data_IF_304939786634
#
_entry.id   IF_304939786634
#
_cell.length_a   1.000
_cell.length_b   1.000
_cell.length_c   1.000
_cell.angle_alpha   90.00
_cell.angle_beta   90.00
_cell.angle_gamma   90.00
#
_symmetry.space_group_name_H-M   'P 1'
#
loop_
_entity.id
_entity.type
_entity.pdbx_description
1 polymer ?
#
# COMPACT_ATOMS: atom_id res chain seq x y z
N UNK A 1 74.45 -51.02 10.86
CA UNK A 1 74.97 -49.90 12.16
C UNK A 1 73.48 -49.58 12.44
N UNK A 2 73.09 -50.18 14.23
CA UNK A 2 73.44 -49.65 15.08
C UNK A 2 72.68 -48.02 15.31
N UNK A 3 71.33 -47.99 15.38
CA UNK A 3 71.31 -47.51 17.20
C UNK A 3 69.66 -47.74 16.75
N UNK A 4 68.75 -48.40 17.77
CA UNK A 4 68.70 -48.19 19.34
C UNK A 4 67.95 -47.36 20.02
N UNK A 5 66.47 -47.76 20.33
CA UNK A 5 66.16 -46.74 21.87
C UNK A 5 65.60 -45.50 21.84
N UNK A 6 64.11 -45.57 21.42
CA UNK A 6 63.21 -45.19 22.76
C UNK A 6 61.61 -45.15 22.74
N UNK A 7 61.32 -46.27 23.14
CA UNK A 7 60.14 -46.22 23.50
C UNK A 7 60.03 -46.17 24.76
N UNK A 8 59.44 -44.83 25.35
CA UNK A 8 58.53 -44.85 26.86
C UNK A 8 56.96 -44.75 26.67
N UNK A 9 56.28 -45.64 27.22
CA UNK A 9 55.33 -45.94 27.47
C UNK A 9 53.71 -44.74 27.64
N UNK A 10 53.20 -44.31 26.87
CA UNK A 10 51.83 -44.08 27.77
C UNK A 10 51.15 -44.54 27.20
N UNK A 11 50.62 -45.44 28.71
CA UNK A 11 49.02 -45.73 28.51
C UNK A 11 48.02 -44.98 28.12
N UNK A 12 46.80 -45.36 27.29
CA UNK A 12 45.57 -44.95 27.52
C UNK A 12 45.19 -43.69 28.04
N UNK A 13 45.08 -43.02 27.04
CA UNK A 13 42.94 -42.32 27.21
C UNK A 13 42.53 -42.62 26.43
N UNK A 14 41.31 -43.54 26.16
CA UNK A 14 40.39 -43.62 24.96
C UNK A 14 39.42 -43.09 25.83
N UNK A 15 39.37 -41.96 25.85
CA UNK A 15 38.17 -40.72 25.86
C UNK A 15 37.57 -40.93 24.80
N UNK A 16 36.46 -41.65 24.27
CA UNK A 16 35.81 -41.57 23.10
C UNK A 16 35.00 -40.74 23.91
N UNK A 17 35.45 -38.94 22.65
CA UNK A 17 34.12 -37.99 23.31
C UNK A 17 33.16 -38.60 22.58
N UNK A 18 31.95 -38.57 23.20
CA UNK A 18 30.70 -38.99 23.26
C UNK A 18 29.49 -37.19 22.56
N UNK A 19 30.50 -36.97 21.63
CA UNK A 19 30.52 -35.57 21.26
C UNK A 19 30.59 -35.88 19.72
N UNK A 20 30.69 -36.58 19.23
CA UNK A 20 31.12 -36.87 17.65
C UNK A 20 30.42 -37.45 16.83
N UNK A 21 29.74 -38.79 18.09
CA UNK A 21 28.92 -39.58 17.15
C UNK A 21 27.30 -39.35 17.18
N UNK A 22 27.19 -38.09 16.82
CA UNK A 22 25.82 -37.59 17.28
C UNK A 22 25.64 -36.34 16.30
N UNK A 23 26.46 -36.17 15.04
CA UNK A 23 26.05 -35.06 14.28
C UNK A 23 25.38 -35.70 12.55
N UNK A 24 24.55 -35.95 12.62
CA UNK A 24 23.98 -36.85 11.47
C UNK A 24 24.73 -35.82 10.36
N UNK A 25 25.44 -35.88 9.65
CA UNK A 25 25.82 -35.07 8.49
C UNK A 25 24.98 -35.19 7.22
N UNK A 26 23.66 -35.72 7.13
CA UNK A 26 23.12 -36.22 6.25
C UNK A 26 21.75 -35.43 6.58
N UNK A 27 21.30 -34.34 6.12
CA UNK A 27 20.05 -33.90 5.50
C UNK A 27 20.03 -32.03 5.72
N UNK A 28 21.17 -31.46 5.09
CA UNK A 28 21.45 -30.18 4.72
C UNK A 28 20.55 -29.71 3.28
N UNK A 29 19.34 -29.76 3.61
CA UNK A 29 18.44 -29.29 2.72
C UNK A 29 17.05 -29.09 3.88
N UNK A 30 17.52 -27.56 3.67
CA UNK A 30 15.95 -26.88 5.08
C UNK A 30 16.91 -26.54 6.48
N UNK A 31 17.10 -25.12 6.81
CA UNK A 31 17.41 -25.25 7.57
C UNK A 31 16.36 -24.73 9.27
N UNK A 32 16.34 -25.99 9.58
CA UNK A 32 15.51 -26.20 11.05
C UNK A 32 16.59 -25.35 11.87
N UNK A 33 15.24 -23.90 12.54
CA UNK A 33 15.93 -23.96 13.66
C UNK A 33 16.10 -24.93 14.74
N UNK A 34 17.48 -24.82 15.36
CA UNK A 34 17.78 -26.28 16.38
C UNK A 34 16.96 -26.55 17.40
N UNK A 35 15.79 -25.93 17.58
CA UNK A 35 15.11 -25.89 19.00
C UNK A 35 13.43 -26.12 18.29
N UNK A 36 12.71 -27.63 18.61
CA UNK A 36 11.60 -27.50 17.83
C UNK A 36 10.49 -26.93 18.55
N UNK A 37 10.51 -25.34 18.52
CA UNK A 37 10.12 -24.69 19.21
C UNK A 37 9.14 -24.44 17.71
N UNK A 38 7.97 -24.36 17.54
CA UNK A 38 7.41 -23.54 16.02
C UNK A 38 7.31 -21.92 16.24
N UNK A 39 7.29 -21.26 14.87
CA UNK A 39 7.45 -19.88 15.05
C UNK A 39 6.67 -19.50 16.14
N UNK A 40 7.01 -18.09 16.80
CA UNK A 40 6.57 -17.71 18.20
C UNK A 40 5.21 -17.13 16.64
N UNK A 41 3.57 -17.22 17.05
CA UNK A 41 2.73 -17.30 16.13
C UNK A 41 3.27 -14.80 16.28
N UNK A 42 3.45 -14.89 15.22
CA UNK A 42 3.84 -13.17 15.25
C UNK A 42 2.08 -12.77 15.56
N UNK A 43 1.80 -11.93 16.29
CA UNK A 43 1.06 -11.22 16.30
C UNK A 43 0.43 -10.16 15.69
N UNK A 44 -0.49 -10.21 14.70
CA UNK A 44 -0.72 -9.79 13.47
C UNK A 44 -2.65 -8.28 13.98
N UNK A 45 -3.17 -8.56 15.17
CA UNK A 45 -3.73 -7.85 15.55
C UNK A 45 -3.60 -6.48 15.15
N UNK A 46 -2.48 -5.76 15.25
CA UNK A 46 -2.24 -4.50 14.74
C UNK A 46 -2.60 -4.68 12.70
N UNK A 47 -1.92 -5.06 12.43
CA UNK A 47 -2.25 -5.05 10.80
C UNK A 47 -3.56 -5.07 10.10
N UNK A 48 -4.21 -6.29 11.13
CA UNK A 48 -5.38 -6.50 10.94
C UNK A 48 -6.52 -5.27 10.93
N UNK A 49 -6.21 -4.15 12.37
CA UNK A 49 -6.82 -3.13 12.82
C UNK A 49 -6.19 -1.37 11.70
N UNK A 50 -5.34 -1.64 11.07
CA UNK A 50 -4.75 -0.78 10.50
C UNK A 50 -4.36 -1.28 8.84
N UNK A 51 -5.36 -1.70 8.36
CA UNK A 51 -5.74 -1.84 6.58
C UNK A 51 -5.06 -0.66 5.76
N UNK A 52 -4.80 -1.07 5.15
CA UNK A 52 -4.28 0.37 3.89
C UNK A 52 -6.08 0.24 3.13
N UNK A 53 -6.17 1.54 2.47
CA UNK A 53 -7.17 1.81 1.67
C UNK A 53 -6.64 2.27 0.50
N UNK A 54 -6.91 1.16 -0.43
CA UNK A 54 -6.73 1.60 -2.05
C UNK A 54 -7.23 2.79 -2.71
N UNK A 55 -6.72 3.17 -2.94
CA UNK A 55 -7.47 4.28 -4.42
C UNK A 55 -7.04 4.20 -5.46
N UNK A 56 -8.00 4.23 -6.89
CA UNK A 56 -7.89 3.76 -7.73
C UNK A 56 -7.29 4.99 -9.07
N UNK A 57 -7.25 4.96 -10.22
CA UNK A 57 -6.62 5.98 -10.74
C UNK A 57 -5.76 7.21 -10.50
N UNK A 58 -4.82 6.87 -9.65
CA UNK A 58 -3.84 8.00 -9.15
C UNK A 58 -2.57 7.75 -9.81
N UNK A 59 -2.25 8.93 -10.25
CA UNK A 59 -1.31 8.82 -11.76
C UNK A 59 0.00 8.53 -10.59
N UNK A 60 0.88 7.79 -11.47
CA UNK A 60 2.06 7.18 -10.94
C UNK A 60 3.20 8.28 -10.27
N UNK A 61 3.03 9.56 -11.43
CA UNK A 61 4.00 10.56 -11.12
C UNK A 61 3.85 10.98 -9.77
N UNK A 62 2.08 11.62 -9.61
CA UNK A 62 2.27 11.93 -8.25
C UNK A 62 2.95 11.01 -6.92
N UNK A 63 2.46 9.73 -7.19
CA UNK A 63 2.67 8.60 -6.25
C UNK A 63 4.28 8.78 -6.06
N UNK A 64 5.13 8.83 -7.01
CA UNK A 64 6.42 9.27 -6.77
C UNK A 64 7.10 10.15 -6.36
N UNK A 65 6.38 11.22 -6.66
CA UNK A 65 7.15 12.84 -5.93
C UNK A 65 6.06 12.43 -4.24
N UNK A 66 5.48 12.18 -3.99
CA UNK A 66 4.98 11.91 -2.73
C UNK A 66 6.07 11.03 -1.91
N UNK A 67 5.95 9.82 -2.16
CA UNK A 67 7.27 9.22 -2.17
C UNK A 67 8.76 9.52 -2.08
N UNK A 68 8.95 10.59 -2.81
CA UNK A 68 10.63 11.09 -2.97
C UNK A 68 10.43 12.37 -1.74
N UNK A 69 9.33 12.97 -1.21
CA UNK A 69 9.50 13.94 -0.49
C UNK A 69 9.03 12.95 0.76
N UNK A 70 8.37 11.59 1.36
CA UNK A 70 8.29 11.27 2.27
C UNK A 70 10.28 10.35 2.76
N UNK A 71 10.83 10.36 1.69
CA UNK A 71 12.38 10.13 1.80
C UNK A 71 13.01 11.20 2.06
N UNK A 72 12.72 12.40 1.78
CA UNK A 72 13.69 13.72 1.92
C UNK A 72 13.39 14.18 4.01
N UNK A 73 12.05 13.96 4.18
CA UNK A 73 11.25 13.96 5.52
C UNK A 73 12.09 13.41 6.47
N UNK A 74 12.41 11.89 5.93
CA UNK A 74 12.70 10.55 6.67
C UNK A 74 11.03 10.02 7.65
N UNK A 75 10.06 10.00 7.07
CA UNK A 75 8.97 10.16 7.14
C UNK A 75 8.04 8.94 6.60
N UNK A 76 7.09 7.93 6.70
CA UNK A 76 6.25 7.13 5.90
C UNK A 76 5.52 8.09 4.99
N UNK A 77 5.80 7.24 3.59
CA UNK A 77 4.66 8.13 2.88
C UNK A 77 3.06 7.64 3.26
N UNK A 78 2.79 7.23 4.35
CA UNK A 78 1.41 7.38 4.90
C UNK A 78 1.21 8.33 5.72
N UNK A 79 2.51 8.90 6.64
CA UNK A 79 1.76 10.11 7.38
C UNK A 79 2.23 11.39 6.07
N UNK A 80 2.88 11.40 5.26
CA UNK A 80 2.65 12.53 4.03
C UNK A 80 1.68 12.74 3.50
N UNK A 81 0.95 11.01 2.88
CA UNK A 81 -0.29 11.49 2.27
C UNK A 81 -1.36 11.49 3.55
N UNK A 82 -1.19 11.14 4.51
CA UNK A 82 -2.52 11.83 5.88
C UNK A 82 -2.70 13.42 6.11
N UNK A 83 -1.18 14.04 6.20
CA UNK A 83 -1.22 15.13 6.05
C UNK A 83 -1.44 16.61 4.75
N UNK A 84 -1.41 15.24 3.54
CA UNK A 84 -2.29 16.14 2.78
C UNK A 84 -3.49 16.32 2.25
N UNK A 85 -3.98 14.93 3.19
CA UNK A 85 -5.66 14.96 2.71
C UNK A 85 -6.40 15.90 4.34
N UNK A 86 -5.94 15.95 5.13
CA UNK A 86 -6.27 16.96 6.24
C UNK A 86 -6.03 18.07 5.29
N UNK A 87 -4.81 18.43 5.27
CA UNK A 87 -4.81 20.20 4.34
C UNK A 87 -5.47 20.45 3.50
N UNK A 88 -5.70 19.35 2.69
CA UNK A 88 -7.11 19.03 1.68
C UNK A 88 -8.48 19.47 1.85
N UNK A 89 -8.94 18.76 2.94
CA UNK A 89 -10.07 19.06 3.58
C UNK A 89 -9.99 20.70 4.04
N UNK A 90 -9.15 20.38 5.26
CA UNK A 90 -9.26 22.29 5.71
C UNK A 90 -9.71 23.07 4.57
N UNK A 91 -8.71 23.09 3.24
CA UNK A 91 -8.61 24.18 2.41
C UNK A 91 -10.12 23.66 1.68
N UNK A 92 -10.56 22.99 1.54
CA UNK A 92 -12.30 22.92 0.87
C UNK A 92 -12.99 23.52 2.29
N UNK A 93 -12.93 23.12 3.34
CA UNK A 93 -14.14 23.39 4.10
C UNK A 93 -13.92 25.49 4.78
N UNK A 94 -12.48 25.47 3.98
CA UNK A 94 -12.49 27.15 4.20
C UNK A 94 -12.57 27.76 2.58
N UNK A 95 -13.02 26.84 1.47
CA UNK A 95 -13.40 27.23 0.30
C UNK A 95 -12.38 27.87 -0.32
N UNK A 96 -11.34 27.62 0.36
CA UNK A 96 -9.96 28.25 -0.50
C UNK A 96 -9.42 27.19 -1.83
N UNK A 97 -9.79 25.87 -1.43
CA UNK A 97 -9.85 24.87 -2.44
C UNK A 97 -11.11 24.40 -2.97
N UNK A 98 -11.23 25.01 -4.45
CA UNK A 98 -12.32 24.45 -5.17
C UNK A 98 -12.26 23.29 -6.02
N UNK A 99 -12.94 22.26 -5.51
CA UNK A 99 -13.19 21.30 -6.40
C UNK A 99 -14.29 21.23 -7.02
N UNK A 100 -14.17 21.13 -8.81
CA UNK A 100 -15.42 21.57 -9.21
C UNK A 100 -15.26 20.34 -9.99
N UNK A 101 -16.29 19.37 -10.07
CA UNK A 101 -16.73 18.06 -11.09
C UNK A 101 -16.80 18.63 -12.19
N UNK A 102 -16.56 18.04 -13.57
CA UNK A 102 -16.38 18.37 -14.75
C UNK A 102 -17.10 17.24 -15.43
N UNK A 103 -18.02 17.16 -16.14
CA UNK A 103 -18.64 15.87 -17.06
C UNK A 103 -17.40 15.30 -18.18
N UNK A 104 -16.96 14.19 -17.52
CA UNK A 104 -16.11 13.24 -18.59
C UNK A 104 -16.53 13.51 -20.18
N UNK A 105 -16.59 13.74 -21.04
CA UNK A 105 -17.03 13.97 -22.55
C UNK A 105 -16.82 12.49 -23.10
N UNK A 106 -15.59 11.65 -22.66
CA UNK A 106 -16.07 10.55 -23.44
C UNK A 106 -16.86 9.41 -22.53
N UNK A 107 -16.84 9.86 -21.33
CA UNK A 107 -17.55 9.02 -19.99
C UNK A 107 -19.23 9.09 -20.51
N UNK A 108 -19.67 9.58 -21.36
CA UNK A 108 -20.96 9.70 -21.82
C UNK A 108 -21.77 8.41 -21.73
N UNK A 109 -22.91 8.17 -21.11
CA UNK A 109 -23.62 6.82 -21.64
C UNK A 109 -24.50 7.52 -22.06
N UNK A 110 -25.28 6.99 -23.03
CA UNK A 110 -26.44 7.37 -23.17
C UNK A 110 -27.26 6.75 -22.30
N UNK A 111 -28.76 7.12 -21.98
CA UNK A 111 -29.50 6.61 -20.80
C UNK A 111 -31.02 6.79 -21.83
N UNK A 112 -32.23 6.03 -21.81
CA UNK A 112 -33.57 6.11 -22.04
C UNK A 112 -34.01 6.61 -21.17
N UNK A 113 -33.87 7.11 -20.29
CA UNK A 113 -34.31 7.87 -18.70
C UNK A 113 -33.51 9.44 -18.24
N UNK A 114 -33.66 10.46 -19.18
CA UNK A 114 -33.47 11.59 -19.11
C UNK A 114 -33.94 11.84 -17.74
N UNK A 115 -33.07 12.60 -17.03
CA UNK A 115 -33.92 12.62 -15.20
C UNK A 115 -34.67 13.49 -15.25
N UNK A 116 -35.26 14.89 -16.63
CA UNK A 116 -35.93 15.59 -16.04
C UNK A 116 -37.02 15.29 -17.14
N UNK A 117 -37.35 14.17 -18.12
CA UNK A 117 -38.45 13.61 -19.04
C UNK A 117 -39.58 12.49 -18.35
N UNK A 118 -40.35 11.95 -17.76
CA UNK A 118 -41.11 11.44 -17.53
C UNK A 118 -42.12 11.09 -18.50
N UNK A 119 -41.43 9.50 -19.04
CA UNK A 119 -42.75 9.14 -20.49
C UNK A 119 -41.71 9.56 -21.76
N UNK A 120 -40.64 9.58 -21.93
CA UNK A 120 -39.36 9.45 -23.34
C UNK A 120 -40.22 8.19 -23.87
N UNK A 121 -40.91 7.74 -24.00
CA UNK A 121 -41.91 6.75 -25.02
C UNK A 121 -42.31 6.74 -24.96
N UNK A 122 -42.77 6.78 -26.91
CA UNK A 122 -43.99 6.73 -27.66
C UNK A 122 -44.36 5.63 -28.43
N UNK A 123 -45.71 5.18 -28.33
CA UNK A 123 -46.16 4.07 -28.88
C UNK A 123 -46.13 4.12 -30.61
N UNK A 124 -45.29 3.98 -31.06
CA UNK A 124 -44.78 4.08 -32.76
C UNK A 124 -45.80 3.11 -33.52
N UNK A 125 -47.22 3.66 -33.98
CA UNK A 125 -47.48 2.96 -35.39
C UNK A 125 -46.58 3.00 -36.43
N UNK A 126 -45.95 2.13 -36.38
CA UNK A 126 -44.94 1.94 -37.66
C UNK A 126 -44.04 0.95 -37.56
N UNK A 127 -43.41 0.62 -39.29
CA UNK A 127 -43.19 -0.82 -39.44
C UNK A 127 -42.04 -1.17 -38.21
N UNK A 128 -42.15 -2.54 -38.15
CA UNK A 128 -41.56 -3.04 -37.18
C UNK A 128 -39.98 -2.89 -37.45
N UNK A 129 -39.68 -2.50 -36.49
CA UNK A 129 -38.29 -2.37 -35.94
C UNK A 129 -37.35 -3.55 -35.78
N UNK A 130 -36.25 -4.36 -36.27
CA UNK A 130 -35.83 -5.37 -35.84
C UNK A 130 -34.37 -5.01 -34.81
N UNK A 131 -34.53 -5.89 -34.25
CA UNK A 131 -33.10 -5.72 -32.91
C UNK A 131 -32.04 -6.11 -33.22
N UNK A 132 -30.78 -5.47 -33.43
CA UNK A 132 -30.03 -5.87 -33.75
C UNK A 132 -28.87 -6.72 -33.30
N UNK A 133 -28.60 -7.84 -33.33
CA UNK A 133 -27.80 -8.94 -33.35
C UNK A 133 -26.59 -8.47 -32.27
N UNK A 134 -26.39 -8.86 -30.92
CA UNK A 134 -25.04 -8.13 -30.40
C UNK A 134 -23.97 -8.68 -30.90
N UNK A 135 -22.72 -7.95 -31.92
CA UNK A 135 -21.65 -8.13 -32.21
C UNK A 135 -20.93 -8.79 -31.08
N UNK A 136 -20.76 -9.68 -30.80
CA UNK A 136 -19.35 -9.88 -29.68
C UNK A 136 -18.15 -9.70 -29.64
N UNK A 137 -17.90 -8.84 -29.91
CA UNK A 137 -16.13 -8.13 -30.08
C UNK A 137 -15.27 -9.03 -29.10
N UNK A 138 -14.46 -10.09 -29.64
CA UNK A 138 -13.27 -10.60 -29.17
C UNK A 138 -12.54 -10.01 -28.34
N UNK A 139 -12.78 -9.00 -27.25
CA UNK A 139 -11.37 -8.35 -26.57
C UNK A 139 -10.55 -9.50 -26.14
N UNK A 140 -9.02 -9.05 -26.77
CA UNK A 140 -8.03 -9.33 -26.30
C UNK A 140 -7.98 -8.92 -24.64
N UNK A 141 -8.23 -9.63 -23.72
CA UNK A 141 -7.63 -9.06 -22.49
C UNK A 141 -6.05 -8.73 -22.28
N UNK A 142 -5.70 -7.43 -23.05
CA UNK A 142 -4.42 -7.07 -22.52
C UNK A 142 -4.73 -6.46 -20.78
N UNK A 143 -4.14 -6.90 -20.12
CA UNK A 143 -4.80 -7.00 -18.46
C UNK A 143 -3.68 -5.23 -18.16
N UNK A 144 -4.09 -4.45 -18.60
CA UNK A 144 -3.83 -2.94 -18.50
C UNK A 144 -3.93 -2.81 -16.87
N UNK A 145 -3.03 -2.35 -16.19
CA UNK A 145 -2.95 -2.90 -14.87
C UNK A 145 -3.30 -1.06 -13.95
N UNK A 146 -4.68 -0.61 -13.84
CA UNK A 146 -5.02 0.13 -13.48
C UNK A 146 -3.99 0.98 -12.30
N UNK A 147 -3.54 2.28 -12.58
CA UNK A 147 -2.17 2.78 -11.54
C UNK A 147 -3.29 2.86 -10.16
N UNK A 148 -2.61 2.65 -9.27
CA UNK A 148 -3.26 2.39 -7.53
C UNK A 148 -2.71 2.83 -6.85
N UNK A 149 -2.73 3.72 -5.59
CA UNK A 149 -2.08 3.73 -4.58
C UNK A 149 -2.79 3.50 -3.21
N UNK A 150 -2.03 2.54 -2.21
CA UNK A 150 -2.56 2.18 -1.37
C UNK A 150 -1.77 2.95 0.07
N UNK A 151 -3.04 3.69 1.20
CA UNK A 151 -2.39 4.38 2.02
C UNK A 151 -3.19 3.71 3.01
N UNK A 152 -2.32 3.85 4.49
CA UNK A 152 -2.50 3.45 5.57
C UNK A 152 -3.04 5.05 6.28
N UNK A 153 -4.39 5.28 6.01
CA UNK A 153 -4.70 6.41 6.97
C UNK A 153 -6.12 5.92 8.16
N UNK A 154 -6.35 7.41 9.01
CA UNK A 154 -7.63 6.89 10.04
C UNK A 154 -8.56 6.79 9.47
N UNK A 155 -10.21 6.19 9.56
CA UNK A 155 -11.12 6.07 9.26
C UNK A 155 -11.50 7.22 8.59
N UNK A 156 -11.64 8.39 9.80
CA UNK A 156 -12.21 9.38 10.16
C UNK A 156 -11.86 10.11 8.50
N UNK A 157 -10.22 10.01 8.01
CA UNK A 157 -10.55 11.21 7.19
C UNK A 157 -10.91 10.14 5.40
N UNK A 158 -10.26 9.04 5.78
CA UNK A 158 -11.08 8.46 4.55
C UNK A 158 -12.92 8.51 4.33
N UNK A 159 -13.26 8.42 5.47
CA UNK A 159 -14.94 8.87 5.25
C UNK A 159 -15.17 9.85 4.77
N UNK A 160 -14.44 11.13 4.86
CA UNK A 160 -14.46 12.32 4.91
C UNK A 160 -14.56 12.70 3.15
N UNK A 161 -13.41 12.14 2.65
CA UNK A 161 -12.70 11.67 1.61
C UNK A 161 -13.96 11.24 0.59
N UNK A 162 -14.37 10.34 1.58
CA UNK A 162 -15.71 9.41 0.53
C UNK A 162 -16.74 10.06 0.45
N UNK A 163 -17.58 10.70 1.53
CA UNK A 163 -18.59 11.69 1.16
C UNK A 163 -18.24 13.17 0.72
N UNK A 164 -17.16 13.63 0.37
CA UNK A 164 -16.78 14.57 0.00
C UNK A 164 -16.88 14.56 -2.05
N UNK A 165 -16.29 12.73 -2.20
CA UNK A 165 -16.23 12.23 -3.64
C UNK A 165 -18.04 12.08 -3.98
N UNK A 166 -18.64 11.47 -3.37
CA UNK A 166 -20.06 11.42 -3.37
C UNK A 166 -20.59 12.66 -3.59
N UNK A 167 -20.77 13.49 -2.48
CA UNK A 167 -21.39 15.04 -2.90
C UNK A 167 -20.54 15.66 -4.62
N UNK A 168 -19.32 15.40 -4.96
CA UNK A 168 -19.24 15.80 -5.89
C UNK A 168 -19.94 14.72 -7.39
N UNK A 169 -20.09 13.64 -7.09
CA UNK A 169 -20.49 12.72 -8.10
C UNK A 169 -18.86 12.24 -8.98
N UNK A 170 -17.74 11.79 -7.81
CA UNK A 170 -16.43 12.26 -8.94
C UNK A 170 -15.76 10.70 -7.96
N UNK A 171 -14.68 9.97 -8.73
CA UNK A 171 -14.57 8.53 -8.08
C UNK A 171 -13.63 9.51 -7.13
N UNK A 172 -13.65 8.57 -5.76
CA UNK A 172 -12.30 8.99 -4.83
C UNK A 172 -11.32 9.36 -5.34
N UNK A 173 -10.54 8.13 -6.02
CA UNK A 173 -9.31 8.46 -6.50
C UNK A 173 -9.08 9.72 -6.74
N UNK A 174 -9.99 10.48 -7.90
CA UNK A 174 -9.74 11.90 -8.36
C UNK A 174 -9.73 12.72 -7.47
N UNK A 175 -10.24 12.78 -6.44
CA UNK A 175 -10.09 13.77 -5.11
C UNK A 175 -8.70 13.79 -4.20
N UNK A 176 -8.16 12.23 -4.38
CA UNK A 176 -7.24 12.00 -3.62
C UNK A 176 -5.78 12.31 -4.30
N UNK A 177 -6.14 12.35 -6.07
CA UNK A 177 -4.90 12.51 -6.66
C UNK A 177 -4.91 14.05 -6.60
N UNK A 178 -6.18 14.92 -6.41
CA UNK A 178 -6.08 16.64 -6.80
C UNK A 178 -5.62 16.94 -5.13
N UNK A 179 -5.46 16.31 -4.00
CA UNK A 179 -5.41 16.86 -2.84
C UNK A 179 -4.10 16.05 -2.49
N UNK A 180 -3.24 15.50 -3.10
CA UNK A 180 -1.88 14.96 -3.14
C UNK A 180 -1.22 15.99 -4.36
N UNK A 181 -1.77 16.69 -5.51
CA UNK A 181 -1.51 17.45 -6.18
C UNK A 181 -1.38 18.32 -5.43
N UNK A 182 -2.08 19.25 -4.50
CA UNK A 182 -2.21 20.31 -3.85
C UNK A 182 -1.43 20.48 -2.57
N UNK A 183 -1.28 19.37 -1.84
CA UNK A 183 -0.42 19.34 -1.23
C UNK A 183 0.83 19.80 -1.50
N UNK A 184 1.60 18.98 -2.28
CA UNK A 184 2.98 18.88 -3.31
C UNK A 184 2.89 20.60 -4.19
N UNK A 185 1.97 21.14 -4.45
CA UNK A 185 2.60 22.27 -4.69
C UNK A 185 2.11 23.37 -3.47
N UNK A 186 1.48 23.43 -2.66
CA UNK A 186 1.18 23.69 -1.42
C UNK A 186 2.84 24.23 -0.02
N UNK A 187 3.26 23.05 -0.66
CA UNK A 187 4.57 22.50 -0.23
C UNK A 187 5.57 23.06 -0.87
N UNK A 188 5.88 22.90 -1.86
CA UNK A 188 6.97 23.16 -3.00
C UNK A 188 7.10 24.76 -2.77
N UNK A 189 5.49 25.70 -3.02
CA UNK A 189 5.17 27.10 -2.64
C UNK A 189 5.56 27.25 -0.83
N UNK A 190 6.10 26.79 0.15
CA UNK A 190 6.37 27.03 1.19
C UNK A 190 5.38 27.22 1.81
N UNK A 191 3.76 27.29 1.35
CA UNK A 191 2.64 27.70 2.39
C UNK A 191 2.07 26.57 3.32
N UNK A 192 2.73 25.05 3.18
CA UNK A 192 2.29 23.76 3.90
C UNK A 192 3.85 23.67 4.40
N UNK A 193 4.05 23.54 5.61
CA UNK A 193 5.28 23.44 6.20
C UNK A 193 5.01 22.00 6.96
N UNK A 194 5.84 20.67 6.81
CA UNK A 194 5.52 19.52 7.09
C UNK A 194 6.88 19.37 7.92
N UNK A 195 6.57 19.34 9.32
CA UNK A 195 7.49 19.53 10.33
C UNK A 195 7.59 17.95 11.40
N UNK A 196 8.43 17.15 10.58
CA UNK A 196 8.58 15.91 11.13
C UNK A 196 8.63 16.12 12.78
N UNK A 197 8.21 14.85 13.52
CA UNK A 197 8.26 14.77 15.06
C UNK A 197 9.02 13.34 15.28
N UNK A 198 9.69 13.25 16.30
CA UNK A 198 10.21 12.18 16.45
C UNK A 198 9.34 11.02 17.35
N UNK A 199 9.11 10.04 16.63
CA UNK A 199 8.18 9.35 17.62
C UNK A 199 9.02 7.93 18.45
N UNK A 200 8.92 8.06 19.45
CA UNK A 200 9.82 7.03 20.37
C UNK A 200 9.28 5.52 19.94
N UNK A 201 9.73 4.79 19.19
CA UNK A 201 8.99 3.56 18.64
C UNK A 201 9.58 1.50 19.00
N UNK A 202 10.72 2.58 19.89
CA UNK A 202 11.51 1.57 20.29
C UNK A 202 12.45 1.83 21.44
N UNK A 203 12.40 1.48 22.31
CA UNK A 203 13.24 1.49 24.14
C UNK A 203 14.63 0.52 23.67
N UNK A 204 15.98 1.44 23.65
CA UNK A 204 16.89 0.03 24.06
C UNK A 204 17.63 0.82 25.27
N UNK A 205 18.11 -0.50 25.57
CA UNK A 205 19.00 -0.67 27.08
C UNK A 205 20.62 -0.31 26.57
N UNK A 206 21.04 0.78 27.09
CA UNK A 206 22.57 0.78 27.50
C UNK A 206 22.88 0.14 28.31
N UNK A 207 23.96 -0.65 27.74
CA UNK A 207 24.81 -1.26 29.05
C UNK A 207 25.93 -0.25 29.44
N UNK A 208 25.63 0.23 30.57
CA UNK A 208 26.83 0.94 31.18
C UNK A 208 28.21 -0.07 31.44
N UNK A 209 29.33 0.56 30.79
CA UNK A 209 30.41 -0.14 31.07
C UNK A 209 30.86 0.71 31.87
N UNK A 210 30.93 0.41 32.88
CA UNK A 210 32.06 0.89 34.34
C UNK A 210 33.38 0.71 34.00
#
# INVERSE_FOLDING_TARGET
MSRKDMLTDTHADTGRSEFADSIPLAATAGGWNRHGRRPAKRNRQWEKAHRPYRYVNVPLEVREEVLALAEHLRVPADDVAHAFFEYGLDRVGEGKLQVKAQPNPLGRKMTLFPQKQVGAWEEATGPQQDIPARRKKRVERKQKSVPAVSYRIPPGVHTDLCSLAEELAVPVGEIVTNFLRHGLKSYRAGRLKLTPQPVTVKMTLKGNEQ
#
